data_IF_588687489095
#
_entry.id   IF_588687489095
#
_cell.length_a   1.000
_cell.length_b   1.000
_cell.length_c   1.000
_cell.angle_alpha   90.00
_cell.angle_beta   90.00
_cell.angle_gamma   90.00
#
_symmetry.space_group_name_H-M   'P 1'
#
loop_
_entity.id
_entity.type
_entity.pdbx_description
1 polymer ?
#
# COMPACT_ATOMS: atom_id res chain seq x y z
N UNK A 1 2.71 -12.28 -14.17
CA UNK A 1 1.59 -13.25 -14.52
C UNK A 1 0.98 -12.06 -14.31
N UNK A 2 0.09 -11.82 -13.30
CA UNK A 2 -1.04 -10.99 -12.53
C UNK A 2 -1.14 -9.71 -13.82
N UNK A 3 -0.16 -9.24 -14.15
CA UNK A 3 -0.45 -7.85 -15.26
C UNK A 3 -1.67 -7.79 -16.24
N UNK A 4 -1.86 -9.19 -16.51
CA UNK A 4 -2.85 -9.23 -17.44
C UNK A 4 -3.70 -10.40 -17.49
N UNK A 5 -3.89 -11.06 -16.37
CA UNK A 5 -4.84 -12.17 -15.56
C UNK A 5 -5.67 -11.73 -16.25
N UNK A 6 -6.55 -10.87 -15.98
CA UNK A 6 -8.16 -10.27 -16.47
C UNK A 6 -8.33 -10.78 -18.11
N UNK A 7 -7.66 -10.88 -18.81
CA UNK A 7 -7.25 -11.19 -20.28
C UNK A 7 -7.58 -12.63 -20.62
N UNK A 8 -8.28 -13.41 -19.86
CA UNK A 8 -7.97 -14.99 -19.46
C UNK A 8 -9.56 -15.45 -19.86
N UNK A 9 -10.54 -14.76 -20.31
CA UNK A 9 -12.03 -14.75 -20.47
C UNK A 9 -12.30 -15.67 -21.13
N UNK A 10 -11.00 -16.98 -21.49
CA UNK A 10 -12.20 -17.78 -22.75
C UNK A 10 -11.73 -19.15 -21.69
N UNK A 11 -12.77 -19.94 -21.80
CA UNK A 11 -13.47 -20.80 -20.85
C UNK A 11 -13.14 -21.98 -21.03
N UNK A 12 -12.75 -21.95 -22.42
CA UNK A 12 -11.71 -23.47 -23.09
C UNK A 12 -9.82 -23.18 -22.57
N UNK A 13 -9.40 -22.46 -22.07
CA UNK A 13 -8.03 -22.25 -21.91
C UNK A 13 -8.18 -22.30 -20.74
N UNK A 14 -6.86 -23.12 -19.93
CA UNK A 14 -6.72 -24.46 -18.92
C UNK A 14 -5.11 -23.63 -18.24
N UNK A 15 -5.18 -22.46 -18.07
CA UNK A 15 -3.46 -21.79 -17.66
C UNK A 15 -3.01 -22.29 -15.99
N UNK A 16 -1.58 -23.10 -15.91
CA UNK A 16 -1.06 -23.76 -14.70
C UNK A 16 -0.01 -22.74 -14.63
N UNK A 17 0.46 -22.59 -13.63
CA UNK A 17 1.18 -21.94 -13.10
C UNK A 17 2.55 -22.81 -11.98
N UNK A 18 3.48 -23.45 -12.57
CA UNK A 18 4.49 -24.22 -11.64
C UNK A 18 5.09 -23.00 -11.01
N UNK A 19 5.01 -23.64 -9.68
CA UNK A 19 5.84 -23.08 -8.69
C UNK A 19 6.31 -24.35 -7.51
N UNK A 20 7.78 -23.73 -7.00
CA UNK A 20 8.40 -24.44 -6.02
C UNK A 20 9.60 -25.84 -6.52
N UNK A 21 10.62 -26.08 -5.76
CA UNK A 21 10.97 -27.02 -6.83
C UNK A 21 11.08 -28.60 -5.50
N UNK A 22 11.70 -29.24 -6.16
CA UNK A 22 11.18 -30.79 -5.38
C UNK A 22 9.94 -31.00 -4.80
N UNK A 23 10.39 -31.34 -3.20
CA UNK A 23 8.49 -31.66 -2.93
C UNK A 23 7.94 -30.88 -2.58
N UNK A 24 8.41 -29.22 -2.39
CA UNK A 24 7.45 -28.22 -2.54
C UNK A 24 6.85 -27.29 -4.03
N UNK A 25 7.44 -28.39 -4.92
CA UNK A 25 6.49 -27.81 -6.48
C UNK A 25 4.70 -28.24 -6.10
N UNK A 26 4.35 -27.12 -6.53
CA UNK A 26 2.83 -27.35 -6.55
C UNK A 26 2.88 -26.74 -8.16
N UNK A 27 0.96 -27.00 -8.75
CA UNK A 27 0.38 -26.48 -9.95
C UNK A 27 -0.53 -25.64 -9.47
N UNK A 28 -0.44 -23.93 -9.55
CA UNK A 28 -1.66 -23.17 -9.49
C UNK A 28 -2.52 -23.43 -11.02
N UNK A 29 -3.48 -23.20 -10.20
CA UNK A 29 -4.59 -23.37 -11.29
C UNK A 29 -5.13 -22.04 -11.33
N UNK A 30 -4.30 -20.89 -12.74
CA UNK A 30 -4.78 -19.51 -12.74
C UNK A 30 -5.91 -19.10 -13.53
N UNK A 31 -6.07 -20.42 -14.70
CA UNK A 31 -7.86 -19.81 -15.08
C UNK A 31 -8.61 -20.25 -13.76
N UNK A 32 -8.29 -21.14 -12.64
CA UNK A 32 -9.23 -21.29 -11.87
C UNK A 32 -9.28 -19.93 -10.70
N UNK A 33 -8.29 -19.64 -10.50
CA UNK A 33 -8.04 -18.52 -9.77
C UNK A 33 -8.60 -17.40 -10.29
N UNK A 34 -8.57 -16.85 -12.03
CA UNK A 34 -9.06 -15.82 -12.34
C UNK A 34 -10.96 -15.70 -12.18
N UNK A 35 -11.47 -17.12 -12.38
CA UNK A 35 -13.17 -17.19 -12.23
C UNK A 35 -13.62 -17.05 -11.03
N UNK A 36 -12.52 -17.27 -9.69
CA UNK A 36 -13.19 -17.24 -8.51
C UNK A 36 -12.79 -15.54 -7.83
N UNK A 37 -11.68 -15.11 -8.57
CA UNK A 37 -11.22 -13.20 -8.15
C UNK A 37 -12.43 -12.66 -9.00
N UNK A 38 -12.93 -12.99 -9.86
CA UNK A 38 -13.63 -11.78 -11.11
C UNK A 38 -12.65 -10.93 -11.69
N UNK A 39 -13.07 -10.27 -12.71
CA UNK A 39 -12.22 -9.50 -13.74
C UNK A 39 -12.07 -8.23 -12.61
N UNK A 40 -12.57 -7.88 -12.00
CA UNK A 40 -12.48 -6.25 -11.73
C UNK A 40 -11.51 -6.48 -10.53
N UNK A 41 -11.35 -7.34 -9.72
CA UNK A 41 -10.65 -7.42 -8.58
C UNK A 41 -8.92 -8.31 -9.42
N UNK A 42 -9.15 -8.74 -10.42
CA UNK A 42 -8.21 -9.11 -10.81
C UNK A 42 -7.19 -7.93 -11.53
N UNK A 43 -7.66 -7.33 -12.77
CA UNK A 43 -7.42 -6.13 -13.03
C UNK A 43 -6.20 -4.80 -12.42
N UNK A 44 -7.13 -5.17 -10.97
CA UNK A 44 -6.71 -4.27 -9.90
C UNK A 44 -5.42 -4.61 -8.89
N UNK A 45 -5.22 -5.86 -8.96
CA UNK A 45 -4.07 -6.77 -8.37
C UNK A 45 -2.77 -6.53 -8.97
N UNK A 46 -2.09 -5.82 -10.25
CA UNK A 46 -1.19 -5.56 -10.19
C UNK A 46 -0.54 -4.12 -9.82
N UNK A 47 -1.97 -2.87 -10.02
CA UNK A 47 -1.67 -1.62 -9.27
C UNK A 47 -1.47 -2.10 -7.33
N UNK A 48 -2.68 -3.30 -7.15
CA UNK A 48 -2.67 -3.15 -5.74
C UNK A 48 -0.60 -4.07 -5.27
N UNK A 49 -0.20 -4.66 -5.88
CA UNK A 49 1.25 -5.37 -5.86
C UNK A 49 2.03 -4.14 -5.87
N UNK A 50 2.12 -3.26 -6.94
CA UNK A 50 3.16 -2.35 -6.85
C UNK A 50 2.77 -1.31 -5.88
N UNK A 51 1.77 -1.07 -5.19
CA UNK A 51 1.41 -0.13 -4.31
C UNK A 51 1.73 -0.76 -2.67
N UNK A 52 1.42 -1.96 -2.49
CA UNK A 52 1.65 -2.43 -1.04
C UNK A 52 3.00 -2.72 -0.84
N UNK A 53 3.75 -2.55 -2.17
CA UNK A 53 5.54 -2.85 -2.14
C UNK A 53 5.88 -4.19 -2.70
N UNK A 54 6.78 -3.80 -3.43
CA UNK A 54 7.52 -4.70 -4.56
C UNK A 54 8.92 -4.73 -4.61
N UNK A 55 9.30 -5.57 -5.59
CA UNK A 55 11.17 -4.52 -5.87
C UNK A 55 11.23 -3.37 -6.00
N UNK A 56 10.41 -3.03 -6.51
CA UNK A 56 10.62 -1.38 -7.38
C UNK A 56 9.89 -0.53 -6.64
N UNK A 57 9.07 -0.76 -5.47
CA UNK A 57 8.32 0.37 -4.46
C UNK A 57 8.42 -0.36 -3.31
N UNK A 58 8.66 0.51 -1.91
CA UNK A 58 8.86 -0.22 -0.63
C UNK A 58 7.43 -0.42 -0.35
N UNK A 59 7.57 -0.82 0.58
CA UNK A 59 5.78 -1.69 1.38
C UNK A 59 6.43 -0.61 2.19
N UNK A 60 5.01 -0.24 2.75
CA UNK A 60 4.46 0.72 4.11
C UNK A 60 4.73 -0.24 4.98
N UNK A 61 5.92 0.81 6.40
CA UNK A 61 6.23 -0.11 7.61
C UNK A 61 5.35 -0.82 8.32
N UNK A 62 5.34 -2.29 8.94
CA UNK A 62 4.61 -3.26 9.39
C UNK A 62 3.16 -3.29 8.49
N UNK A 63 2.99 -2.65 7.54
CA UNK A 63 1.79 -2.98 6.59
C UNK A 63 1.59 -4.43 5.65
N UNK A 64 1.41 -5.49 6.38
CA UNK A 64 1.51 -6.23 5.31
C UNK A 64 0.45 -6.87 4.35
N UNK A 65 0.34 -7.66 3.14
CA UNK A 65 -0.80 -7.26 1.96
C UNK A 65 -2.01 -8.04 2.46
N UNK A 66 -2.02 -8.53 3.73
CA UNK A 66 -3.48 -9.16 4.47
C UNK A 66 -4.71 -8.18 4.59
N UNK A 67 -4.22 -7.29 5.06
CA UNK A 67 -5.42 -6.29 5.81
C UNK A 67 -5.49 -5.53 4.04
N UNK A 68 -4.75 -4.55 3.57
CA UNK A 68 -4.98 -3.46 2.21
C UNK A 68 -6.25 -4.61 1.43
N UNK A 69 -5.29 -5.84 1.34
CA UNK A 69 -6.28 -7.08 0.30
C UNK A 69 -7.87 -7.23 1.13
N UNK A 70 -8.43 -7.02 2.10
CA UNK A 70 -9.31 -7.45 2.26
C UNK A 70 -10.18 -6.21 2.57
N UNK A 71 -9.47 -5.08 2.89
CA UNK A 71 -10.24 -3.70 2.36
C UNK A 71 -9.94 -3.48 0.88
N UNK A 72 -9.62 -4.04 0.23
CA UNK A 72 -9.65 -3.91 -1.61
C UNK A 72 -10.73 -5.23 -2.01
N UNK A 73 -11.03 -5.95 -1.32
CA UNK A 73 -11.81 -6.95 -2.29
C UNK A 73 -13.26 -6.61 -2.01
N UNK A 74 -13.46 -5.30 -0.97
CA UNK A 74 -14.73 -5.00 -0.25
C UNK A 74 -15.24 -3.63 -1.02
N UNK A 75 -14.66 -3.25 -1.54
CA UNK A 75 -14.50 -1.52 -2.28
C UNK A 75 -14.26 -1.89 -3.91
N UNK A 76 -15.27 -1.57 -4.66
CA UNK A 76 -15.22 -1.41 -6.44
C UNK A 76 -14.39 -0.25 -6.69
N UNK A 77 -14.93 0.96 -5.63
CA UNK A 77 -13.99 2.08 -6.17
C UNK A 77 -12.37 1.90 -6.03
N UNK A 78 -12.34 1.08 -5.02
CA UNK A 78 -10.61 1.13 -4.86
C UNK A 78 -10.07 -0.05 -5.84
N UNK A 79 -10.83 -0.85 -6.39
CA UNK A 79 -10.59 -1.97 -7.48
C UNK A 79 -9.97 -0.93 -8.61
N UNK A 80 -11.48 0.02 -8.73
CA UNK A 80 -11.33 0.52 -10.28
C UNK A 80 -10.27 1.71 -10.73
N UNK A 81 -10.13 2.13 -9.04
CA UNK A 81 -9.13 3.63 -8.95
C UNK A 81 -7.16 2.66 -9.12
N UNK A 82 -7.17 1.67 -8.84
CA UNK A 82 -5.79 0.72 -8.39
C UNK A 82 -6.31 0.44 -10.39
N UNK A 83 -6.60 -0.31 -11.11
CA UNK A 83 -6.62 -0.90 -12.44
C UNK A 83 -6.30 0.57 -13.33
N UNK A 84 -7.62 1.82 -13.16
CA UNK A 84 -7.16 3.08 -13.90
C UNK A 84 -6.25 3.26 -13.39
N UNK A 85 -4.89 3.67 -12.75
CA UNK A 85 -4.08 4.01 -12.36
C UNK A 85 -2.76 3.46 -13.27
N UNK A 86 -2.95 2.84 -13.70
CA UNK A 86 -1.52 2.23 -14.52
C UNK A 86 -2.06 3.20 -15.66
N UNK A 87 -2.97 3.52 -16.37
CA UNK A 87 -3.96 4.04 -17.83
C UNK A 87 -3.70 5.71 -17.23
N UNK A 88 -3.37 6.33 -16.30
CA UNK A 88 -3.88 7.38 -15.96
C UNK A 88 -3.15 8.49 -16.46
N UNK A 89 -2.05 8.56 -16.78
CA UNK A 89 -1.49 8.93 -17.90
C UNK A 89 -1.71 9.02 -19.43
N UNK A 90 -2.43 8.47 -20.16
CA UNK A 90 -3.01 8.61 -21.27
C UNK A 90 -4.13 8.95 -20.97
N UNK A 91 -5.34 8.88 -19.83
CA UNK A 91 -6.34 9.24 -19.76
C UNK A 91 -6.70 10.32 -19.28
N UNK A 92 -5.32 11.16 -18.67
CA UNK A 92 -5.04 12.35 -17.74
C UNK A 92 -6.02 12.19 -16.60
N UNK A 93 -6.72 11.00 -16.16
CA UNK A 93 -7.12 11.34 -14.47
C UNK A 93 -6.42 11.05 -13.31
N UNK A 94 -5.17 11.15 -13.48
CA UNK A 94 -4.39 10.93 -12.30
C UNK A 94 -4.95 11.66 -10.94
N UNK A 95 -5.47 13.25 -11.32
CA UNK A 95 -5.88 13.95 -10.07
C UNK A 95 -7.33 13.30 -9.88
N UNK A 96 -8.36 12.65 -10.48
CA UNK A 96 -9.26 12.21 -9.63
C UNK A 96 -9.18 10.72 -8.90
N UNK A 97 -7.56 10.30 -9.24
CA UNK A 97 -7.72 9.09 -8.56
C UNK A 97 -7.03 8.86 -7.78
N UNK A 98 -5.63 9.66 -7.03
CA UNK A 98 -5.03 10.01 -6.70
C UNK A 98 -5.84 10.44 -5.32
N UNK A 99 -6.98 10.91 -5.21
CA UNK A 99 -7.80 11.41 -3.88
C UNK A 99 -8.13 9.50 -3.50
N UNK A 100 -8.84 8.72 -3.90
CA UNK A 100 -9.17 7.88 -4.09
C UNK A 100 -8.26 6.83 -3.16
N UNK A 101 -7.09 6.50 -4.02
CA UNK A 101 -5.70 5.96 -3.39
C UNK A 101 -5.57 6.56 -2.00
N UNK A 102 -5.15 7.95 -1.57
CA UNK A 102 -5.01 8.57 -0.57
C UNK A 102 -6.12 7.86 1.12
N UNK A 103 -7.33 7.79 0.43
CA UNK A 103 -8.40 7.26 1.27
C UNK A 103 -8.56 5.70 1.42
N UNK A 104 -7.80 4.74 0.42
CA UNK A 104 -7.59 3.37 0.43
C UNK A 104 -5.82 3.39 1.48
N UNK A 105 -5.23 4.37 1.56
CA UNK A 105 -4.18 3.77 2.67
C UNK A 105 -4.41 4.55 3.97
N UNK A 106 -4.82 5.92 3.96
CA UNK A 106 -6.04 6.05 5.19
C UNK A 106 -6.59 4.95 6.11
N UNK A 107 -7.47 3.96 5.40
CA UNK A 107 -8.22 2.56 5.65
C UNK A 107 -7.20 1.73 6.05
N UNK A 108 -6.35 1.10 5.60
CA UNK A 108 -4.54 0.51 5.71
C UNK A 108 -4.43 0.98 7.11
N UNK A 109 -4.12 2.26 7.28
CA UNK A 109 -3.67 2.70 8.90
C UNK A 109 -4.95 2.66 9.79
N UNK A 110 -6.27 2.73 9.83
CA UNK A 110 -6.81 2.24 10.26
C UNK A 110 -8.23 3.17 10.25
N UNK A 111 -7.90 4.02 9.42
CA UNK A 111 -8.90 5.37 9.18
C UNK A 111 -10.05 5.49 8.14
N UNK A 112 -11.13 4.71 8.12
CA UNK A 112 -12.21 4.71 7.54
C UNK A 112 -12.82 6.32 6.90
N UNK A 113 -13.13 6.71 7.97
CA UNK A 113 -13.92 8.08 7.52
C UNK A 113 -13.06 9.03 7.50
N UNK A 114 -11.48 8.96 7.36
CA UNK A 114 -10.49 9.87 6.93
C UNK A 114 -10.04 9.47 5.49
N UNK A 115 -10.25 10.28 4.42
CA UNK A 115 -9.60 10.67 3.13
C UNK A 115 -8.12 11.41 3.16
N UNK A 116 -7.50 12.24 3.81
CA UNK A 116 -6.84 13.03 4.20
C UNK A 116 -5.57 12.41 4.61
N UNK A 117 -4.47 12.07 3.85
CA UNK A 117 -3.29 11.18 4.82
C UNK A 117 -2.81 11.82 5.85
N UNK A 118 -2.73 13.30 5.73
CA UNK A 118 -1.79 13.97 6.80
C UNK A 118 -2.65 14.33 7.87
N UNK A 119 -4.14 14.34 7.80
CA UNK A 119 -5.10 14.66 8.97
C UNK A 119 -5.30 13.22 9.68
N UNK A 120 -5.33 11.52 8.73
CA UNK A 120 -4.96 10.73 9.46
C UNK A 120 -3.37 10.42 10.19
N UNK A 121 -2.55 11.07 10.15
CA UNK A 121 -1.10 11.02 10.46
C UNK A 121 -1.51 12.22 11.57
N UNK A 122 -2.13 12.65 11.63
CA UNK A 122 -1.94 13.72 12.85
C UNK A 122 -2.98 13.34 14.31
N UNK A 123 -3.85 12.52 13.49
CA UNK A 123 -5.03 11.70 14.40
C UNK A 123 -4.03 10.73 15.10
N UNK A 124 -3.37 10.04 14.28
CA UNK A 124 -2.45 8.63 14.75
C UNK A 124 -1.33 9.83 15.84
N UNK A 125 -0.44 10.50 15.33
CA UNK A 125 -0.12 10.87 16.42
C UNK A 125 -0.78 11.51 17.90
N UNK A 126 -1.66 12.50 17.57
CA UNK A 126 -2.73 12.70 19.06
C UNK A 126 -3.14 11.38 19.73
N UNK A 127 -3.49 10.41 18.51
CA UNK A 127 -4.03 8.91 19.83
C UNK A 127 -2.43 8.53 20.72
N UNK A 128 -1.43 8.23 19.84
CA UNK A 128 -0.39 7.62 20.25
C UNK A 128 0.16 8.10 21.55
N UNK A 129 0.05 10.05 21.32
CA UNK A 129 0.99 10.69 22.50
C UNK A 129 0.34 11.18 23.54
N UNK A 130 -1.11 10.71 23.19
CA UNK A 130 -2.38 11.40 24.38
C UNK A 130 -2.55 12.62 24.49
N UNK A 131 -2.25 13.35 23.58
CA UNK A 131 -2.49 14.91 23.46
C UNK A 131 -4.31 14.68 23.39
N UNK A 132 -4.50 15.32 24.21
CA UNK A 132 -6.25 16.04 24.23
C UNK A 132 -6.70 17.29 23.57
N UNK A 133 -5.54 18.49 23.79
CA UNK A 133 -5.93 19.76 23.21
C UNK A 133 -4.71 19.82 22.25
N UNK A 134 -4.80 21.11 21.52
CA UNK A 134 -3.95 21.38 21.00
C UNK A 134 -2.62 22.17 21.37
N UNK A 135 -3.51 22.35 22.47
CA UNK A 135 -2.21 23.12 23.35
C UNK A 135 -1.84 22.70 24.42
N UNK A 136 -1.56 21.85 24.50
CA UNK A 136 -1.11 20.70 25.83
C UNK A 136 0.33 20.75 25.69
N UNK A 137 1.01 21.03 26.86
CA UNK A 137 1.99 21.14 27.06
C UNK A 137 2.89 19.51 26.93
N UNK A 138 3.98 19.38 25.70
CA UNK A 138 4.62 17.97 25.98
C UNK A 138 5.16 17.71 27.61
N UNK A 139 3.80 17.04 28.26
CA UNK A 139 4.17 16.76 29.17
C UNK A 139 4.79 15.41 29.68
N UNK A 140 4.58 14.56 28.88
CA UNK A 140 4.38 13.54 28.91
C UNK A 140 5.56 12.67 28.08
N UNK A 141 6.56 11.90 29.27
CA UNK A 141 8.15 11.03 28.53
C UNK A 141 7.62 10.49 27.60
N UNK A 142 8.22 10.08 26.34
CA UNK A 142 7.69 9.51 25.06
C UNK A 142 8.49 8.57 25.41
N UNK A 143 7.60 7.36 25.57
CA UNK A 143 8.67 6.17 25.36
C UNK A 143 8.03 5.08 24.16
N UNK A 144 8.72 4.89 23.52
CA UNK A 144 8.61 4.17 22.07
C UNK A 144 7.87 4.58 21.24
N UNK A 145 8.48 5.93 21.20
CA UNK A 145 8.24 7.04 19.96
C UNK A 145 8.51 6.08 18.78
N UNK A 146 7.82 4.91 17.96
CA UNK A 146 8.42 4.93 16.72
C UNK A 146 7.86 5.54 15.53
N UNK A 147 8.08 6.78 14.89
CA UNK A 147 7.46 7.52 14.07
C UNK A 147 7.03 6.72 12.98
N UNK A 148 7.66 5.46 12.78
CA UNK A 148 7.51 4.57 10.94
C UNK A 148 6.91 4.51 11.45
N UNK A 149 5.18 4.24 12.57
CA UNK A 149 4.71 3.40 12.67
C UNK A 149 2.89 4.31 12.00
N UNK A 150 3.81 5.70 12.08
CA UNK A 150 2.67 6.70 11.22
C UNK A 150 2.24 6.66 9.58
N UNK A 151 1.26 6.73 9.13
CA UNK A 151 1.39 6.92 7.68
C UNK A 151 1.76 7.99 7.57
N UNK A 152 2.25 7.64 5.77
CA UNK A 152 3.31 8.47 5.41
C UNK A 152 2.77 9.69 5.37
N UNK A 153 3.73 10.94 4.89
CA UNK A 153 3.04 12.08 4.22
C UNK A 153 3.01 12.25 2.95
N UNK A 154 1.93 13.17 3.37
CA UNK A 154 0.91 13.47 1.81
C UNK A 154 2.11 13.34 0.60
N UNK A 155 3.39 14.19 0.89
CA UNK A 155 4.50 14.34 -0.19
C UNK A 155 5.01 13.13 -0.89
N UNK A 156 5.25 12.11 0.46
CA UNK A 156 5.57 11.04 0.24
C UNK A 156 4.82 10.27 -0.66
N UNK A 157 3.56 9.99 -0.08
CA UNK A 157 2.22 9.17 -0.75
C UNK A 157 2.59 9.35 -2.29
N UNK A 158 2.60 10.73 -2.66
CA UNK A 158 2.63 11.26 -3.72
C UNK A 158 3.52 10.36 -4.70
N UNK A 159 4.74 10.57 -4.68
CA UNK A 159 6.09 10.21 -4.86
C UNK A 159 6.05 8.44 -5.19
N UNK A 160 5.06 8.31 -3.94
CA UNK A 160 5.12 6.24 -3.65
C UNK A 160 3.95 6.35 -5.02
N UNK A 161 2.91 6.42 -5.05
CA UNK A 161 1.78 6.91 -6.06
C UNK A 161 2.13 7.07 -7.61
N UNK A 162 3.00 8.17 -7.53
CA UNK A 162 3.80 7.97 -9.29
C UNK A 162 4.62 6.81 -9.71
N UNK A 163 5.35 6.34 -8.78
CA UNK A 163 5.91 4.85 -8.27
C UNK A 163 5.03 3.84 -9.20
N UNK A 164 4.09 3.71 -7.97
CA UNK A 164 3.08 3.02 -8.59
C UNK A 164 2.58 2.53 -10.11
N UNK A 165 1.86 3.92 -10.57
CA UNK A 165 1.81 4.33 -11.48
C UNK A 165 2.87 3.36 -12.98
N UNK A 166 3.72 4.35 -12.63
CA UNK A 166 5.04 3.29 -13.44
C UNK A 166 5.12 2.12 -13.91
N UNK A 167 4.75 1.48 -12.53
CA UNK A 167 5.07 -0.29 -12.34
C UNK A 167 4.17 -0.93 -12.90
N UNK A 168 2.92 -0.62 -12.73
CA UNK A 168 1.48 -1.11 -13.46
C UNK A 168 1.32 -0.58 -14.44
N UNK A 169 1.70 0.57 -15.33
CA UNK A 169 1.94 0.97 -16.53
C UNK A 169 2.48 0.04 -17.22
N UNK A 170 4.22 -0.31 -16.81
CA UNK A 170 4.82 -1.88 -17.35
C UNK A 170 4.43 -3.00 -17.60
N UNK A 171 3.90 -2.95 -16.05
CA UNK A 171 3.08 -4.47 -16.32
C UNK A 171 2.14 -5.35 -16.81
N UNK A 172 1.22 -4.16 -16.96
CA UNK A 172 -0.12 -4.00 -17.82
C UNK A 172 0.19 -4.68 -19.06
N UNK A 173 0.91 -3.53 -19.79
CA UNK A 173 1.09 -3.24 -21.32
C UNK A 173 2.69 -4.02 -21.68
N UNK A 174 3.52 -5.16 -20.97
CA UNK A 174 4.68 -6.31 -20.47
C UNK A 174 4.26 -6.80 -21.92
N UNK A 175 3.13 -6.84 -23.08
CA UNK A 175 3.18 -7.67 -23.75
C UNK A 175 3.80 -6.71 -25.45
N UNK A 176 3.78 -5.83 -25.28
CA UNK A 176 4.54 -4.09 -26.05
C UNK A 176 5.71 -4.59 -26.33
N UNK A 177 5.89 -3.69 -27.52
CA UNK A 177 7.46 -3.51 -27.37
C UNK A 177 8.20 -2.79 -26.34
N UNK A 178 6.95 -1.57 -26.39
CA UNK A 178 7.27 -0.47 -25.69
C UNK A 178 6.13 -0.45 -24.48
N UNK A 179 6.80 -0.92 -23.56
CA UNK A 179 5.15 -0.97 -22.25
C UNK A 179 4.62 0.59 -21.79
N UNK A 180 5.74 1.43 -21.58
CA UNK A 180 5.16 2.29 -21.08
C UNK A 180 5.47 3.62 -21.77
N UNK A 181 4.85 4.41 -22.01
CA UNK A 181 5.34 6.21 -22.83
C UNK A 181 5.92 6.79 -21.49
N UNK A 182 6.17 6.61 -20.15
CA UNK A 182 6.38 7.02 -18.52
C UNK A 182 7.83 6.67 -18.78
N UNK A 183 8.77 7.50 -17.95
CA UNK A 183 10.28 7.50 -17.94
C UNK A 183 10.04 7.22 -16.12
N UNK A 184 11.13 6.82 -15.54
CA UNK A 184 10.97 6.89 -14.25
C UNK A 184 11.77 8.06 -13.67
N UNK A 185 12.18 9.08 -14.85
CA UNK A 185 12.37 10.87 -13.79
C UNK A 185 11.43 11.02 -13.91
N UNK A 186 10.68 12.17 -13.32
CA UNK A 186 9.69 12.30 -12.69
C UNK A 186 8.36 11.48 -12.63
N UNK A 187 8.48 10.18 -11.88
CA UNK A 187 7.27 9.04 -11.90
C UNK A 187 7.70 8.49 -10.63
N UNK A 188 8.87 9.59 -9.41
CA UNK A 188 8.90 9.00 -8.36
C UNK A 188 10.70 8.49 -8.23
N UNK A 189 11.58 8.45 -8.89
CA UNK A 189 12.99 8.12 -9.52
C UNK A 189 13.40 9.12 -9.69
N UNK A 190 14.72 9.63 -9.50
CA UNK A 190 16.01 10.59 -10.25
C UNK A 190 17.25 9.37 -10.75
N UNK A 191 17.76 10.15 -11.47
CA UNK A 191 18.65 9.41 -12.03
C UNK A 191 19.79 9.77 -11.98
N UNK A 192 20.47 9.32 -10.76
CA UNK A 192 22.28 9.47 -10.68
C UNK A 192 23.13 8.40 -11.09
N UNK A 193 24.16 9.11 -12.01
CA UNK A 193 25.32 8.03 -12.61
C UNK A 193 24.85 6.46 -13.15
N UNK A 194 23.40 6.41 -13.70
CA UNK A 194 23.38 5.46 -14.02
C UNK A 194 22.15 4.79 -13.22
N UNK A 195 22.25 4.76 -11.84
CA UNK A 195 21.40 4.11 -10.98
C UNK A 195 20.17 4.63 -10.75
N UNK A 196 19.01 4.10 -10.45
CA UNK A 196 17.76 4.86 -9.98
C UNK A 196 17.58 4.90 -9.08
N UNK A 197 17.03 6.25 -8.28
CA UNK A 197 17.30 6.45 -7.05
C UNK A 197 15.45 6.85 -6.74
N UNK A 198 15.29 6.48 -5.51
CA UNK A 198 13.80 6.98 -4.97
C UNK A 198 13.50 8.37 -4.92
N UNK A 199 12.65 8.94 -5.93
CA UNK A 199 12.83 10.46 -5.34
C UNK A 199 11.49 10.34 -4.51
N UNK A 200 11.94 10.36 -2.42
CA UNK A 200 11.12 10.35 -1.99
C UNK A 200 9.59 11.07 -1.78
N UNK A 201 10.07 12.38 -1.53
CA UNK A 201 9.16 13.65 -2.01
C UNK A 201 9.57 14.90 -2.51
N UNK A 202 8.95 16.01 -2.87
CA UNK A 202 8.88 16.96 -3.38
C UNK A 202 9.51 18.00 -2.13
N UNK A 203 10.11 18.60 -2.17
CA UNK A 203 10.42 20.32 -0.92
C UNK A 203 11.27 20.01 -0.23
N UNK A 204 11.38 21.07 1.13
CA UNK A 204 12.51 20.62 1.66
C UNK A 204 11.89 19.48 2.86
N UNK A 205 13.22 18.66 3.48
CA UNK A 205 13.21 17.48 4.35
C UNK A 205 12.78 18.12 6.01
N UNK A 206 13.01 19.73 6.51
CA UNK A 206 12.94 20.32 7.28
C UNK A 206 12.56 21.74 6.73
N UNK A 207 11.43 22.47 7.86
CA UNK A 207 11.71 23.89 7.78
C UNK A 207 12.54 24.55 7.69
N UNK A 208 13.44 25.56 6.75
CA UNK A 208 14.17 26.33 6.73
C UNK A 208 14.46 27.21 8.19
N UNK A 209 13.23 27.84 8.75
CA UNK A 209 13.46 28.24 10.16
C UNK A 209 12.66 28.11 11.18
N UNK A 210 12.57 28.29 12.44
CA UNK A 210 11.59 27.84 12.92
C UNK A 210 10.53 28.91 12.95
N UNK A 211 10.36 30.16 12.19
CA UNK A 211 9.24 30.38 11.87
C UNK A 211 8.61 29.70 10.76
N UNK A 212 8.91 28.82 9.80
CA UNK A 212 8.13 28.37 8.73
C UNK A 212 7.58 26.40 9.64
N UNK A 213 8.56 26.71 10.83
CA UNK A 213 7.77 25.39 11.37
C UNK A 213 6.22 25.87 12.66
N UNK A 214 5.79 27.12 12.70
CA UNK A 214 4.83 27.76 13.67
C UNK A 214 3.89 27.88 12.75
N UNK A 215 2.60 27.19 12.57
CA UNK A 215 1.09 27.16 12.15
C UNK A 215 0.97 29.00 12.49
N UNK A 216 0.54 29.78 11.33
CA UNK A 216 0.30 31.13 11.59
C UNK A 216 -1.06 31.04 12.03
N UNK A 217 -2.48 31.86 12.53
CA UNK A 217 -3.30 31.64 12.86
C UNK A 217 -4.21 32.02 11.35
N UNK A 218 -3.52 32.37 10.62
CA UNK A 218 -4.04 32.74 9.25
C UNK A 218 -4.38 31.45 8.12
N UNK A 219 -3.81 30.11 8.58
CA UNK A 219 -4.32 29.10 7.99
C UNK A 219 -5.29 28.16 8.57
N UNK A 220 -5.42 28.79 9.45
CA UNK A 220 -6.74 28.47 10.60
C UNK A 220 -8.24 27.61 9.50
N UNK A 221 -8.19 28.77 8.27
CA UNK A 221 -9.69 28.39 7.56
C UNK A 221 -8.78 27.24 6.24
N UNK A 222 -7.77 26.67 6.39
CA UNK A 222 -8.00 25.53 5.48
C UNK A 222 -8.12 24.32 6.75
N UNK A 223 -9.47 24.13 6.75
CA UNK A 223 -9.89 22.77 6.58
C UNK A 223 -9.36 22.14 7.86
N UNK A 224 -10.22 22.25 9.29
CA UNK A 224 -9.52 21.23 10.23
C UNK A 224 -11.44 20.54 10.31
N UNK A 225 -12.24 20.21 10.02
CA UNK A 225 -13.13 19.93 10.26
C UNK A 225 -13.35 19.50 11.76
N UNK A 226 -13.77 20.42 12.77
CA UNK A 226 -14.21 19.98 14.18
C UNK A 226 -15.00 18.72 13.70
N UNK A 227 -14.84 17.37 13.85
CA UNK A 227 -15.16 16.39 13.95
C UNK A 227 -14.83 15.49 15.71
N UNK A 228 -15.72 16.27 16.46
CA UNK A 228 -15.60 16.17 17.85
C UNK A 228 -16.72 14.39 17.82
N UNK A 229 -16.74 14.10 16.90
CA UNK A 229 -17.46 12.74 17.47
C UNK A 229 -16.81 11.58 17.38
N UNK A 230 -16.80 10.48 18.58
CA UNK A 230 -16.71 9.13 18.92
C UNK A 230 -15.29 8.44 18.59
N UNK A 231 -14.95 7.91 19.50
CA UNK A 231 -13.70 7.21 19.97
C UNK A 231 -13.42 5.90 18.94
N UNK A 232 -13.58 6.55 17.83
CA UNK A 232 -13.35 5.44 16.65
C UNK A 232 -12.14 4.73 17.02
N UNK A 233 -12.39 3.22 17.54
CA UNK A 233 -11.22 2.46 17.93
C UNK A 233 -10.20 2.02 16.69
N UNK A 234 -8.89 3.00 16.67
CA UNK A 234 -7.88 2.56 15.37
C UNK A 234 -7.63 1.10 15.95
N UNK A 235 -8.59 0.31 15.41
CA UNK A 235 -8.26 -1.33 15.38
C UNK A 235 -6.98 -1.95 14.36
N UNK A 236 -5.96 -1.14 15.38
CA UNK A 236 -4.30 -1.87 15.25
C UNK A 236 -3.98 -2.96 16.41
N UNK A 237 -4.78 -4.10 15.88
CA UNK A 237 -4.35 -5.62 15.92
C UNK A 237 -3.92 -6.24 14.97
N UNK A 238 -2.09 -5.77 14.82
CA UNK A 238 -1.32 -7.13 14.10
C UNK A 238 -1.15 -8.11 14.54
N UNK A 239 -2.05 -8.88 15.03
CA UNK A 239 -1.66 -10.27 15.13
C UNK A 239 -1.47 -11.02 14.45
N UNK A 240 -0.21 -10.92 13.25
CA UNK A 240 0.53 -12.07 12.47
C UNK A 240 0.28 -13.32 13.20
N UNK A 241 -0.51 -14.15 13.52
CA UNK A 241 -0.99 -15.55 13.59
C UNK A 241 -0.75 -16.76 12.30
N UNK A 242 0.82 -16.66 12.46
CA UNK A 242 1.52 -17.64 11.17
C UNK A 242 1.30 -18.71 12.43
N UNK A 243 0.22 -19.21 10.80
CA UNK A 243 0.25 -20.70 11.98
C UNK A 243 1.63 -21.43 11.85
N UNK A 244 2.24 -21.74 12.53
CA UNK A 244 3.75 -22.93 12.84
C UNK A 244 2.43 -23.75 12.03
N UNK A 245 3.15 -24.77 10.97
CA UNK A 245 2.84 -26.12 10.77
C UNK A 245 4.08 -26.76 11.38
N UNK A 246 3.86 -26.39 12.65
CA UNK A 246 4.15 -28.07 14.04
C UNK A 246 3.53 -29.66 13.55
N UNK A 247 4.54 -29.98 12.18
CA UNK A 247 4.35 -31.46 11.94
C UNK A 247 5.52 -32.04 12.44
N UNK A 248 5.95 -31.74 13.78
CA UNK A 248 7.03 -32.85 14.68
C UNK A 248 6.14 -34.04 14.67
N UNK A 249 6.21 -35.10 14.07
CA UNK A 249 6.11 -36.85 14.86
C UNK A 249 7.26 -36.75 14.80
N UNK A 250 7.50 -36.87 15.80
CA UNK A 250 9.00 -37.82 16.11
C UNK A 250 7.97 -39.37 16.97
N UNK A 251 7.75 -40.43 16.32
CA UNK A 251 7.81 -41.95 16.74
C UNK A 251 8.97 -42.39 16.96
N UNK A 252 9.64 -42.32 17.59
CA UNK A 252 10.84 -43.13 18.31
C UNK A 252 10.14 -44.23 19.23
N UNK A 253 10.84 -45.71 19.22
CA UNK A 253 10.49 -46.59 19.83
C UNK A 253 9.54 -48.11 19.03
N UNK A 254 10.79 -49.04 18.42
CA UNK A 254 11.43 -50.12 19.60
C UNK A 254 12.23 -50.87 18.73
N UNK A 255 13.43 -50.93 19.55
CA UNK A 255 14.09 -52.67 19.18
C UNK A 255 13.65 -53.71 20.02
N UNK A 256 14.18 -54.76 19.23
CA UNK A 256 14.21 -55.76 19.82
C UNK A 256 14.74 -56.97 18.39
N UNK A 257 15.70 -57.32 18.14
CA UNK A 257 16.56 -58.65 18.43
C UNK A 257 15.57 -59.72 18.34
N UNK A 258 16.22 -60.40 16.75
CA UNK A 258 17.08 -61.64 16.94
C UNK A 258 17.01 -61.71 15.10
#
# INVERSE_FOLDING_TARGET
MLGNMDHLQSDDLNIFMEYGTGNSKRYINVTKLYMELGPSLCASLPGFHALTGCDYNPSFFQKGKIRPYKILIKNQNYQKALTDLGVAHITGSREEILPILEAFICEIYGYKNISNINAARFQKFCVTYKANTEDEPFKKTLKNCDPSTLPPCKAELQQHLLRTQYITSIWRNAYLRFPSSLTPNRNGWTLHEDTLHFHWFDGDCMPQSVFDAIVHENNKQNNIGNDTTDNAGVSELDTDESEVDSDSSDEGASTEEE
#
